data_IF_541182213832
#
_entry.id   IF_541182213832
#
_cell.length_a   1.000
_cell.length_b   1.000
_cell.length_c   1.000
_cell.angle_alpha   90.00
_cell.angle_beta   90.00
_cell.angle_gamma   90.00
#
_symmetry.space_group_name_H-M   'P 1'
#
loop_
_entity.id
_entity.type
_entity.pdbx_description
1 polymer ?
#
# COMPACT_ATOMS: atom_id res chain seq x y z
N UNK A 1 -16.35 -8.01 12.20
CA UNK A 1 -16.84 -7.32 11.06
C UNK A 1 -16.44 -6.03 10.40
N UNK A 2 -14.92 -6.02 9.75
CA UNK A 2 -14.17 -5.18 9.38
C UNK A 2 -15.43 -4.19 8.26
N UNK A 3 -16.17 -3.08 9.05
CA UNK A 3 -17.00 -2.43 8.61
C UNK A 3 -16.60 -1.63 7.26
N UNK A 4 -15.76 -1.38 7.14
CA UNK A 4 -15.02 -0.57 5.71
C UNK A 4 -14.08 -0.92 5.26
N UNK A 5 -14.43 -1.60 3.90
CA UNK A 5 -13.48 -1.69 2.48
C UNK A 5 -12.57 -0.85 2.05
N UNK A 6 -11.62 -0.60 2.11
CA UNK A 6 -10.36 0.32 1.60
C UNK A 6 -9.73 -0.68 0.47
N UNK A 7 -9.28 0.18 -0.71
CA UNK A 7 -8.53 -0.37 -1.25
C UNK A 7 -7.54 0.78 -2.29
N UNK A 8 -6.49 0.91 -2.09
CA UNK A 8 -5.57 1.49 -2.59
C UNK A 8 -4.51 0.92 -3.95
N UNK A 9 -4.33 2.07 -4.48
CA UNK A 9 -3.29 1.58 -5.69
C UNK A 9 -1.61 2.28 -5.34
N UNK A 10 -1.11 1.84 -5.81
CA UNK A 10 0.72 1.38 -5.68
C UNK A 10 1.43 1.47 -6.78
N UNK A 11 2.56 2.15 -6.90
CA UNK A 11 3.84 2.13 -7.59
C UNK A 11 4.67 1.30 -7.02
N UNK A 12 5.47 0.32 -6.84
CA UNK A 12 6.46 -0.36 -6.22
C UNK A 12 7.83 -0.32 -7.09
N UNK A 13 8.89 -0.74 -6.87
CA UNK A 13 10.01 -1.30 -7.31
C UNK A 13 9.69 -2.98 -7.60
N UNK A 14 10.84 -2.82 -9.22
CA UNK A 14 10.42 -4.38 -9.45
C UNK A 14 9.19 -4.94 -9.74
N UNK A 15 9.46 -6.67 -10.33
CA UNK A 15 8.38 -7.64 -10.57
C UNK A 15 7.86 -8.08 -9.55
N UNK A 16 6.32 -7.76 -9.05
CA UNK A 16 5.30 -8.32 -8.41
C UNK A 16 4.91 -9.41 -8.30
N UNK A 17 4.76 -10.09 -7.96
CA UNK A 17 3.43 -11.50 -8.17
C UNK A 17 1.82 -10.70 -8.89
N UNK A 18 1.40 -11.55 -9.43
CA UNK A 18 0.56 -11.03 -10.34
C UNK A 18 -1.07 -11.13 -8.78
N UNK A 19 -0.71 -12.11 -7.83
CA UNK A 19 -1.23 -11.66 -6.76
C UNK A 19 -1.25 -12.32 -5.62
N UNK A 20 -0.89 -11.87 -3.99
CA UNK A 20 -0.44 -12.54 -2.92
C UNK A 20 -1.13 -12.06 -1.91
N UNK A 21 -1.01 -12.19 -0.69
CA UNK A 21 -1.43 -11.73 0.86
C UNK A 21 -0.18 -11.99 1.71
N UNK A 22 -0.19 -10.87 1.94
CA UNK A 22 1.28 -10.56 3.04
C UNK A 22 1.00 -10.34 4.53
N UNK A 23 1.08 -11.91 5.23
CA UNK A 23 0.55 -11.58 6.24
C UNK A 23 1.95 -11.29 7.88
N UNK A 24 2.20 -10.25 8.08
CA UNK A 24 3.22 -9.84 8.62
C UNK A 24 3.45 -9.09 9.72
N UNK A 25 3.24 -9.30 11.05
CA UNK A 25 3.08 -8.08 12.18
C UNK A 25 4.05 -6.83 12.34
N UNK A 26 3.41 -6.13 12.55
CA UNK A 26 3.73 -4.69 12.24
C UNK A 26 3.80 -3.98 13.64
N UNK A 27 4.93 -3.50 13.88
CA UNK A 27 5.62 -2.82 15.35
C UNK A 27 6.17 -1.49 15.00
N UNK A 28 6.44 -0.63 16.13
CA UNK A 28 7.32 0.62 16.20
C UNK A 28 8.96 0.01 16.15
N UNK A 29 9.55 0.82 15.25
CA UNK A 29 10.81 0.63 15.21
C UNK A 29 11.41 1.27 16.62
N UNK A 30 12.62 0.47 17.36
CA UNK A 30 13.08 0.67 18.44
C UNK A 30 14.07 2.14 18.72
N UNK A 31 14.18 2.52 17.74
CA UNK A 31 15.03 3.48 17.30
C UNK A 31 14.70 4.90 16.44
N UNK A 32 13.19 4.99 16.27
CA UNK A 32 12.48 6.04 15.69
C UNK A 32 11.18 5.88 16.42
N UNK A 33 10.64 7.36 16.23
CA UNK A 33 9.25 7.61 16.39
C UNK A 33 8.85 7.26 15.30
N UNK A 34 9.00 7.53 14.24
CA UNK A 34 7.72 7.30 12.77
C UNK A 34 8.11 6.25 12.01
N UNK A 35 8.85 5.24 12.46
CA UNK A 35 9.54 4.78 11.28
C UNK A 35 8.26 2.99 11.90
N UNK A 36 8.56 2.01 10.97
CA UNK A 36 7.46 0.75 11.80
C UNK A 36 8.43 0.00 11.01
N UNK A 37 8.37 -1.41 11.94
CA UNK A 37 9.26 -2.79 11.40
C UNK A 37 8.02 -3.77 11.22
N UNK A 38 8.32 -4.88 10.59
CA UNK A 38 7.98 -6.48 10.72
C UNK A 38 8.53 -7.00 12.11
N UNK A 39 8.03 -6.95 12.95
CA UNK A 39 8.49 -7.75 14.27
C UNK A 39 7.76 -8.75 15.06
N UNK A 40 7.97 -9.60 14.83
CA UNK A 40 7.53 -10.64 16.03
C UNK A 40 5.87 -9.91 16.67
N UNK A 41 6.56 -9.47 17.83
CA UNK A 41 6.16 -8.66 19.19
C UNK A 41 4.98 -7.34 18.07
N UNK A 42 4.81 -7.69 17.27
CA UNK A 42 4.40 -6.39 16.08
C UNK A 42 2.38 -6.93 16.45
N UNK A 43 1.52 -5.65 16.02
CA UNK A 43 0.25 -6.03 15.96
C UNK A 43 0.15 -6.76 14.71
N UNK A 44 -0.68 -7.75 14.86
CA UNK A 44 -1.15 -8.37 13.58
C UNK A 44 -1.71 -7.58 12.23
N UNK A 45 -1.25 -8.07 10.92
CA UNK A 45 -1.19 -7.03 9.86
C UNK A 45 -1.62 -7.64 8.81
N UNK A 46 -2.39 -7.49 8.00
CA UNK A 46 -2.74 -8.34 6.70
C UNK A 46 -2.87 -7.45 5.35
N UNK A 47 -2.25 -7.57 4.48
CA UNK A 47 -2.43 -6.94 3.05
C UNK A 47 -2.85 -7.91 1.87
N UNK A 48 -3.39 -7.68 1.51
CA UNK A 48 -4.10 -8.39 -0.32
C UNK A 48 -3.19 -7.69 -1.33
N UNK A 49 -2.91 -7.67 -2.10
CA UNK A 49 -2.74 -7.21 -3.54
C UNK A 49 -2.92 -7.82 -4.81
N UNK A 50 -3.19 -7.53 -5.83
CA UNK A 50 -3.59 -7.63 -7.08
C UNK A 50 -2.78 -6.74 -7.83
N UNK A 51 -1.59 -7.46 -8.80
CA UNK A 51 -0.71 -6.28 -9.97
C UNK A 51 -1.88 -6.34 -10.96
N UNK A 52 -2.08 -4.95 -11.63
CA UNK A 52 -2.39 -4.27 -12.28
C UNK A 52 -1.83 -4.56 -13.79
N UNK A 53 -0.45 -4.36 -13.67
CA UNK A 53 0.40 -3.59 -14.73
C UNK A 53 1.79 -4.10 -13.83
N UNK A 54 3.31 -4.37 -15.02
CA UNK A 54 4.21 -4.60 -14.29
C UNK A 54 5.11 -4.54 -15.63
N UNK A 55 6.45 -4.42 -15.83
CA UNK A 55 7.52 -4.49 -16.05
C UNK A 55 8.51 -4.50 -15.35
N UNK A 56 9.87 -4.87 -15.88
CA UNK A 56 10.93 -5.09 -15.00
C UNK A 56 11.25 -4.01 -13.91
N UNK A 57 11.30 -2.93 -14.05
CA UNK A 57 11.45 -1.96 -13.10
C UNK A 57 10.45 -1.39 -11.66
N UNK A 58 9.23 -1.86 -12.20
CA UNK A 58 8.18 -1.66 -11.38
C UNK A 58 6.58 -2.33 -11.67
N UNK A 59 6.24 -2.27 -10.38
CA UNK A 59 4.36 -3.55 -10.61
C UNK A 59 3.65 -2.14 -10.45
N UNK A 60 2.81 -1.85 -11.37
CA UNK A 60 0.93 -1.38 -10.46
C UNK A 60 0.27 -2.08 -9.48
N UNK A 61 -0.40 -1.50 -8.25
CA UNK A 61 -0.60 -3.04 -7.49
C UNK A 61 -1.80 -2.56 -6.96
N UNK A 62 -2.87 -2.87 -6.79
CA UNK A 62 -4.27 -2.32 -6.41
C UNK A 62 -3.78 -3.29 -5.03
N UNK A 63 -4.33 -2.86 -3.82
CA UNK A 63 -4.06 -3.19 -2.73
C UNK A 63 -5.38 -3.24 -1.77
N UNK A 64 -5.58 -4.54 -0.91
CA UNK A 64 -6.94 -4.38 0.02
C UNK A 64 -5.98 -4.47 1.32
N UNK A 65 -6.76 -3.35 2.01
CA UNK A 65 -6.42 -3.60 3.82
C UNK A 65 -7.54 -4.54 4.36
N UNK A 66 -7.24 -5.77 4.66
CA UNK A 66 -7.53 -6.32 5.67
C UNK A 66 -7.65 -5.74 7.41
N UNK A 67 -6.32 -5.00 8.10
CA UNK A 67 -6.41 -4.36 9.23
C UNK A 67 -5.73 -2.99 8.41
N UNK A 68 -5.80 -1.80 9.32
CA UNK A 68 -5.51 -0.68 9.48
C UNK A 68 -4.21 -0.29 10.20
N UNK A 69 -2.87 -0.69 10.23
CA UNK A 69 -2.28 0.09 10.70
C UNK A 69 -1.22 0.70 10.16
N UNK A 70 -0.43 1.43 11.58
CA UNK A 70 0.35 2.55 10.75
C UNK A 70 1.35 2.64 9.52
N UNK A 71 1.29 2.70 8.20
CA UNK A 71 2.48 2.41 7.70
C UNK A 71 2.35 1.14 6.59
N UNK A 72 0.84 0.61 7.32
CA UNK A 72 1.01 -1.13 6.98
C UNK A 72 1.34 -1.14 5.27
N UNK A 73 0.74 -0.85 4.02
CA UNK A 73 1.95 -0.93 3.11
C UNK A 73 3.00 -0.94 2.28
N UNK A 74 3.27 0.41 3.05
CA UNK A 74 4.62 0.22 3.07
C UNK A 74 5.70 -0.06 3.61
N UNK A 75 5.46 -0.44 4.75
CA UNK A 75 6.29 -1.55 5.43
C UNK A 75 6.31 -2.61 5.11
N UNK A 76 4.81 -3.19 4.46
CA UNK A 76 4.64 -4.65 3.89
C UNK A 76 5.29 -4.92 2.41
N UNK A 77 5.55 -3.71 1.73
CA UNK A 77 5.62 -3.98 0.32
C UNK A 77 7.47 -3.65 0.18
N UNK A 78 8.07 -2.69 1.27
CA UNK A 78 9.49 -3.09 1.11
C UNK A 78 10.07 -4.66 2.10
N UNK A 79 8.71 -5.43 2.87
CA UNK A 79 9.38 -6.50 3.91
C UNK A 79 9.46 -7.53 2.32
N UNK A 80 8.41 -7.27 1.49
CA UNK A 80 8.50 -8.48 -0.09
C UNK A 80 9.71 -7.66 -1.18
N UNK A 81 10.47 -6.84 -0.42
CA UNK A 81 11.57 -6.60 -1.21
C UNK A 81 10.90 -5.69 -2.42
N UNK A 82 9.59 -4.90 -2.66
CA UNK A 82 9.30 -4.56 -3.75
C UNK A 82 8.95 -2.52 -2.75
N UNK A 83 9.59 -2.14 -2.26
CA UNK A 83 9.59 -0.63 -2.06
C UNK A 83 8.52 0.20 -2.69
N UNK A 84 7.74 1.24 -2.77
CA UNK A 84 6.92 1.97 -2.85
C UNK A 84 8.05 2.61 -3.37
N UNK A 85 7.61 3.32 -4.83
CA UNK A 85 8.43 4.94 -5.55
C UNK A 85 8.13 5.53 -4.71
N UNK A 86 9.13 6.48 -4.31
CA UNK A 86 9.02 7.76 -3.85
C UNK A 86 8.87 8.27 -2.24
N UNK A 87 9.26 6.59 -1.85
CA UNK A 87 8.87 5.98 -0.27
C UNK A 87 10.63 6.46 0.34
N UNK A 88 10.93 7.49 0.87
CA UNK A 88 12.31 7.71 1.39
C UNK A 88 12.15 7.05 2.85
N UNK A 89 10.73 6.66 3.63
CA UNK A 89 11.25 6.33 4.96
C UNK A 89 11.56 4.34 4.70
N UNK A 90 10.97 3.81 3.53
CA UNK A 90 10.91 2.80 3.33
C UNK A 90 11.62 2.20 2.17
N UNK A 91 13.14 2.83 1.94
CA UNK A 91 14.27 2.36 0.85
C UNK A 91 13.35 2.34 -0.70
N UNK A 92 12.56 3.34 -1.00
CA UNK A 92 11.68 3.57 -1.77
C UNK A 92 12.28 4.97 -2.61
N UNK A 93 13.72 5.25 -2.51
CA UNK A 93 13.58 6.99 -3.02
C UNK A 93 14.22 6.52 -4.26
N UNK A 94 13.49 7.40 -5.22
CA UNK A 94 13.58 7.93 -6.42
C UNK A 94 13.64 9.86 -6.87
N UNK A 95 14.62 10.32 -7.56
CA UNK A 95 15.24 11.33 -7.53
C UNK A 95 14.25 12.04 -7.75
N UNK A 96 13.09 11.75 -8.46
CA UNK A 96 11.86 13.20 -9.50
C UNK A 96 10.61 12.58 -8.78
N UNK A 97 10.37 11.64 -7.58
CA UNK A 97 9.05 11.53 -7.21
C UNK A 97 9.40 11.53 -5.97
N UNK A 98 8.88 12.50 -5.03
CA UNK A 98 9.15 12.69 -3.53
C UNK A 98 8.36 12.57 -2.27
N UNK A 99 7.32 11.79 -2.73
CA UNK A 99 6.08 10.90 -2.05
C UNK A 99 5.82 9.72 -2.60
N UNK A 100 5.17 8.99 -1.82
CA UNK A 100 4.81 7.39 -1.72
C UNK A 100 3.85 7.44 -2.53
N UNK A 101 4.01 6.69 -3.85
CA UNK A 101 3.49 6.43 -4.92
C UNK A 101 2.28 5.41 -4.53
N UNK A 102 1.44 5.91 -3.62
CA UNK A 102 0.66 5.28 -2.39
C UNK A 102 -0.76 6.15 -2.80
N UNK A 103 -2.10 5.69 -3.17
CA UNK A 103 -3.40 6.74 -3.02
C UNK A 103 -4.58 5.80 -2.70
N UNK A 104 -5.37 5.77 -2.00
CA UNK A 104 -6.61 5.56 -1.41
C UNK A 104 -7.49 5.43 -2.67
N UNK A 105 -7.59 4.60 -3.47
CA UNK A 105 -8.75 5.13 -4.77
C UNK A 105 -10.23 4.67 -4.31
N UNK A 106 -10.61 4.31 -3.18
CA UNK A 106 -12.00 3.34 -2.88
C UNK A 106 -11.71 3.16 -1.80
N UNK A 107 -13.40 3.71 -1.20
CA UNK A 107 -13.71 3.43 0.17
C UNK A 107 -15.34 2.91 0.11
N UNK A 108 -15.39 1.62 0.89
CA UNK A 108 -17.35 1.16 0.74
C UNK A 108 -17.01 1.27 2.49
N UNK A 109 -18.24 1.04 2.61
CA UNK A 109 -18.77 1.07 4.16
C UNK A 109 -20.66 1.36 4.42
N UNK A 110 -20.70 0.68 5.51
CA UNK A 110 -22.27 1.66 5.71
C UNK A 110 -22.32 3.04 6.44
N UNK A 111 -23.00 3.68 5.72
CA UNK A 111 -23.43 4.96 6.87
C UNK A 111 -24.02 5.20 8.20
N UNK A 112 -23.35 5.34 9.07
CA UNK A 112 -23.74 5.04 10.40
C UNK A 112 -25.16 5.42 10.66
N UNK A 113 -25.63 6.57 10.29
CA UNK A 113 -26.69 7.22 10.72
C UNK A 113 -28.05 6.03 9.75
N UNK A 114 -27.61 6.66 8.72
CA UNK A 114 -28.31 6.27 7.79
C UNK A 114 -28.82 4.60 6.73
N UNK A 115 -27.80 3.67 7.67
CA UNK A 115 -28.12 2.27 7.30
C UNK A 115 -27.55 1.65 5.98
N UNK A 116 -27.20 2.65 5.30
CA UNK A 116 -27.01 2.46 3.57
C UNK A 116 -25.78 2.54 3.01
N UNK A 117 -25.39 1.69 2.12
CA UNK A 117 -23.75 1.17 1.87
C UNK A 117 -23.01 2.73 1.31
N UNK A 118 -22.47 2.95 1.03
CA UNK A 118 -21.65 4.37 0.66
C UNK A 118 -20.22 3.71 -0.42
N UNK A 119 -20.39 3.94 -1.37
CA UNK A 119 -18.95 3.87 -2.56
C UNK A 119 -18.57 5.01 -2.23
N UNK A 120 -17.17 5.29 -2.55
CA UNK A 120 -16.29 6.53 -3.38
C UNK A 120 -15.25 5.91 -4.11
N UNK A 121 -15.17 6.58 -5.01
CA UNK A 121 -13.79 6.20 -6.04
C UNK A 121 -13.35 7.55 -6.51
N UNK A 122 -12.43 7.74 -6.60
CA UNK A 122 -11.51 8.77 -7.23
C UNK A 122 -10.38 8.31 -8.36
N UNK A 123 -10.17 8.91 -9.37
CA UNK A 123 -9.20 8.40 -10.42
C UNK A 123 -7.66 8.30 -9.81
N UNK A 124 -7.16 7.44 -10.08
CA UNK A 124 -5.10 7.58 -9.78
C UNK A 124 -4.46 7.78 -10.82
N UNK A 125 -5.24 8.40 -11.89
CA UNK A 125 -4.13 8.71 -12.84
C UNK A 125 -2.90 9.14 -13.06
N UNK A 126 -2.48 10.02 -11.81
CA UNK A 126 -1.15 10.67 -11.09
C UNK A 126 -0.35 9.01 -11.09
N UNK A 127 -0.98 8.37 -10.33
CA UNK A 127 -0.39 6.72 -10.39
C UNK A 127 0.43 6.28 -11.65
N UNK A 128 -0.77 6.26 -12.72
CA UNK A 128 -0.58 6.02 -13.62
C UNK A 128 0.43 6.35 -14.79
N UNK A 129 0.74 7.72 -14.60
CA UNK A 129 1.84 8.19 -14.79
C UNK A 129 3.39 8.53 -14.48
N UNK A 130 3.22 7.89 -13.26
CA UNK A 130 4.36 7.44 -12.50
C UNK A 130 5.01 6.55 -13.02
N UNK A 131 4.10 5.57 -13.11
CA UNK A 131 4.29 3.81 -13.28
C UNK A 131 4.90 4.10 -14.98
N UNK A 132 4.07 4.32 -15.62
CA UNK A 132 4.32 4.76 -16.97
C UNK A 132 6.01 5.60 -16.95
N UNK A 133 6.34 6.52 -16.48
CA UNK A 133 7.73 7.13 -16.39
C UNK A 133 8.77 6.33 -15.74
N UNK A 134 8.70 5.39 -14.95
CA UNK A 134 9.91 4.30 -14.12
C UNK A 134 9.98 3.48 -15.36
N UNK A 135 9.19 3.18 -16.39
CA UNK A 135 9.62 2.57 -17.68
C UNK A 135 11.39 3.01 -18.36
#
# INVERSE_FOLDING_TARGET
>A
SDLIDKRYICVCYGKTKEQSMIEAPIGRNKDSIITRCITPSGKHAKTEYKTLSSHHSASLCEVKLHTGRTHQIRVHFKHIGHPLIGDDLYDGFHPRIQTQSLQCYKVKFIHPIYNKEIEIIIDYKNLEKIYQSVN
#
